data_IF_830350846847
#
_entry.id   IF_830350846847
#
_cell.length_a   1.000
_cell.length_b   1.000
_cell.length_c   1.000
_cell.angle_alpha   90.00
_cell.angle_beta   90.00
_cell.angle_gamma   90.00
#
_symmetry.space_group_name_H-M   'P 1'
#
loop_
_entity.id
_entity.type
_entity.pdbx_description
1 polymer ?
#
# COMPACT_ATOMS: atom_id res chain seq x y z
N UNK A 1 -30.20 70.21 3.65
CA UNK A 1 -30.80 69.00 4.77
C UNK A 1 -31.16 68.42 3.53
N UNK A 2 -30.58 66.88 4.02
CA UNK A 2 -31.12 65.97 3.37
C UNK A 2 -30.35 65.71 1.63
N UNK A 3 -29.71 64.69 2.20
CA UNK A 3 -29.06 63.29 2.72
C UNK A 3 -29.57 62.12 1.53
N UNK A 4 -28.01 61.53 0.78
CA UNK A 4 -28.25 60.68 -0.03
C UNK A 4 -28.16 59.37 0.35
N UNK A 5 -29.42 58.61 0.60
CA UNK A 5 -29.34 57.43 0.88
C UNK A 5 -29.19 56.59 -0.06
N UNK A 6 -27.92 55.49 -0.47
CA UNK A 6 -27.02 54.48 -1.40
C UNK A 6 -27.56 53.67 -0.75
N UNK A 7 -28.72 52.65 -0.97
CA UNK A 7 -29.06 51.26 -0.62
C UNK A 7 -27.31 50.34 -1.00
N UNK A 8 -26.71 50.03 0.13
CA UNK A 8 -25.85 49.21 -0.13
C UNK A 8 -26.54 47.60 -0.51
N UNK A 9 -26.09 47.37 -1.45
CA UNK A 9 -25.90 45.75 -1.99
C UNK A 9 -26.22 44.54 -1.37
N UNK A 10 -26.82 43.74 -0.94
CA UNK A 10 -25.99 42.68 -0.38
C UNK A 10 -25.13 42.22 -0.79
N UNK A 11 -24.23 41.73 0.23
CA UNK A 11 -22.92 41.31 0.30
C UNK A 11 -23.04 39.56 -0.71
N UNK A 12 -22.33 39.58 -1.28
CA UNK A 12 -21.91 38.29 -2.15
C UNK A 12 -21.91 37.33 -1.26
N UNK A 13 -22.96 36.57 -1.56
CA UNK A 13 -22.81 34.72 -1.17
C UNK A 13 -21.60 34.38 -1.40
N UNK A 14 -21.23 33.57 -0.75
CA UNK A 14 -19.99 33.00 -0.84
C UNK A 14 -20.61 31.77 -1.73
N UNK A 15 -19.54 31.82 -2.94
CA UNK A 15 -19.19 31.44 -3.88
C UNK A 15 -19.84 29.83 -3.27
N UNK A 16 -21.09 29.00 -3.86
CA UNK A 16 -21.51 28.16 -3.62
C UNK A 16 -20.73 27.11 -4.48
N UNK A 17 -19.22 26.16 -3.46
CA UNK A 17 -18.20 25.42 -4.23
C UNK A 17 -18.41 24.73 -5.49
N UNK A 18 -18.92 25.50 -6.75
CA UNK A 18 -19.88 24.54 -7.64
C UNK A 18 -18.27 23.76 -8.36
N UNK A 19 -19.12 22.82 -8.89
CA UNK A 19 -18.95 21.49 -8.74
C UNK A 19 -17.46 21.67 -10.08
N UNK A 20 -16.02 21.90 -10.06
CA UNK A 20 -15.43 21.88 -10.90
C UNK A 20 -15.87 21.41 -12.28
N UNK A 21 -15.01 22.12 -13.63
CA UNK A 21 -16.25 21.42 -14.88
C UNK A 21 -15.06 20.57 -15.24
N UNK A 22 -15.85 19.15 -15.67
CA UNK A 22 -15.47 18.29 -15.40
C UNK A 22 -14.43 18.06 -17.57
N UNK A 23 -13.51 18.68 -16.55
CA UNK A 23 -12.20 18.58 -18.20
C UNK A 23 -12.03 16.89 -18.75
N UNK A 24 -11.83 16.73 -20.22
CA UNK A 24 -11.99 15.48 -20.45
C UNK A 24 -10.09 14.90 -20.86
N UNK A 25 -9.74 16.06 -20.81
CA UNK A 25 -8.11 15.83 -20.16
C UNK A 25 -7.51 16.35 -18.94
N UNK A 26 -7.11 16.18 -18.01
CA UNK A 26 -6.18 17.21 -16.81
C UNK A 26 -5.17 17.46 -17.68
N UNK A 27 -4.31 18.76 -17.49
CA UNK A 27 -3.09 19.17 -17.75
C UNK A 27 -2.07 18.10 -16.73
N UNK A 28 -0.95 17.26 -17.44
CA UNK A 28 -0.33 16.77 -16.60
C UNK A 28 -0.75 15.06 -16.26
N UNK A 29 -1.43 14.51 -16.73
CA UNK A 29 -2.49 13.51 -16.66
C UNK A 29 -2.54 12.86 -17.96
N UNK A 30 -1.83 12.03 -18.57
CA UNK A 30 -1.27 11.13 -19.93
C UNK A 30 -2.82 10.32 -20.17
N UNK A 31 -3.44 9.58 -19.49
CA UNK A 31 -4.10 9.11 -19.55
C UNK A 31 -5.21 9.22 -18.17
N UNK A 32 -6.52 9.71 -18.86
CA UNK A 32 -7.95 9.79 -18.51
C UNK A 32 -8.55 8.60 -18.23
N UNK A 33 -9.11 8.50 -16.85
CA UNK A 33 -10.19 7.37 -16.02
C UNK A 33 -10.81 6.60 -17.53
N UNK A 34 -11.82 7.08 -18.36
CA UNK A 34 -12.31 6.23 -19.43
C UNK A 34 -11.30 6.27 -20.54
N UNK A 35 -10.14 6.53 -20.85
CA UNK A 35 -9.51 6.53 -22.22
C UNK A 35 -7.52 5.77 -21.96
N UNK A 36 -8.31 4.71 -21.88
CA UNK A 36 -6.93 3.36 -21.33
C UNK A 36 -5.56 3.36 -22.34
N UNK A 37 -4.35 3.19 -22.01
CA UNK A 37 -3.36 3.15 -22.62
C UNK A 37 -3.57 2.09 -23.77
N UNK A 38 -2.60 2.17 -24.69
CA UNK A 38 -2.77 0.74 -25.39
C UNK A 38 -2.21 -0.24 -24.57
N UNK A 39 -2.85 -1.80 -25.27
CA UNK A 39 -2.59 -3.23 -24.51
C UNK A 39 -1.07 -3.16 -23.51
N UNK A 40 -0.05 -3.48 -24.62
CA UNK A 40 0.78 -3.48 -23.94
C UNK A 40 1.69 -2.77 -22.84
N UNK A 41 1.16 -1.49 -23.04
CA UNK A 41 1.44 -0.34 -21.95
C UNK A 41 0.66 -0.45 -20.44
N UNK A 42 -0.76 -1.04 -20.98
CA UNK A 42 -1.61 -1.72 -19.75
C UNK A 42 -1.43 -2.20 -19.30
N UNK A 43 -1.10 -3.41 -19.32
CA UNK A 43 -0.22 -5.30 -18.90
C UNK A 43 1.15 -4.64 -18.38
N UNK A 44 1.97 -3.51 -18.56
CA UNK A 44 3.25 -3.34 -17.45
C UNK A 44 2.43 -2.48 -16.46
N UNK A 45 2.21 -1.73 -16.74
CA UNK A 45 1.68 -0.37 -15.81
C UNK A 45 0.56 -1.04 -14.49
N UNK A 46 -0.03 -2.34 -15.07
CA UNK A 46 -0.70 -3.37 -14.05
C UNK A 46 -0.05 -4.08 -13.66
N UNK A 47 1.40 -4.63 -14.09
CA UNK A 47 1.78 -5.68 -13.39
C UNK A 47 2.78 -4.70 -12.22
N UNK A 48 3.43 -3.23 -12.46
CA UNK A 48 3.61 -2.18 -11.64
C UNK A 48 3.08 -1.93 -10.72
N UNK A 49 1.65 -1.65 -10.68
CA UNK A 49 0.86 -1.63 -9.40
C UNK A 49 0.88 -2.81 -8.54
N UNK A 50 1.31 -3.96 -9.12
CA UNK A 50 1.27 -5.24 -8.18
C UNK A 50 2.32 -5.31 -7.43
N UNK A 51 3.66 -4.98 -8.26
CA UNK A 51 4.51 -4.81 -7.25
C UNK A 51 4.75 -3.65 -6.46
N UNK A 52 4.04 -2.67 -6.55
CA UNK A 52 3.98 -2.21 -5.58
C UNK A 52 2.79 -2.10 -4.25
N UNK A 53 1.99 -2.69 -4.72
CA UNK A 53 1.16 -3.65 -3.72
C UNK A 53 1.85 -4.87 -2.97
N UNK A 54 2.59 -5.53 -3.76
CA UNK A 54 3.25 -6.64 -2.84
C UNK A 54 4.20 -6.01 -1.77
N UNK A 55 4.46 -5.02 -1.85
CA UNK A 55 5.26 -4.47 -0.29
C UNK A 55 4.54 -4.62 0.74
N UNK A 56 3.41 -3.97 1.16
CA UNK A 56 2.47 -4.25 2.13
C UNK A 56 1.96 -5.59 2.56
N UNK A 57 1.25 -6.00 1.27
CA UNK A 57 0.76 -7.50 1.35
C UNK A 57 1.92 -8.13 1.92
N UNK A 58 2.86 -8.47 1.87
CA UNK A 58 4.22 -9.37 1.94
C UNK A 58 4.57 -8.99 3.34
N UNK A 59 4.67 -7.59 3.93
CA UNK A 59 5.39 -7.02 5.00
C UNK A 59 4.10 -7.31 6.20
N UNK A 60 3.11 -7.42 5.90
CA UNK A 60 2.13 -7.46 6.88
C UNK A 60 1.97 -9.48 7.19
N UNK A 61 2.31 -10.63 6.88
CA UNK A 61 2.08 -11.44 6.92
C UNK A 61 3.79 -12.01 7.13
N UNK A 62 4.87 -11.58 6.80
CA UNK A 62 5.84 -11.26 7.57
C UNK A 62 6.11 -10.56 9.18
N UNK A 63 5.25 -9.88 9.54
CA UNK A 63 5.72 -9.09 10.82
C UNK A 63 4.51 -9.98 11.49
N UNK A 64 3.23 -9.89 11.35
CA UNK A 64 2.45 -10.63 11.90
C UNK A 64 2.75 -12.45 12.52
N UNK A 65 3.14 -13.45 11.19
CA UNK A 65 3.08 -14.46 11.26
C UNK A 65 4.11 -15.40 12.46
N UNK A 66 5.17 -14.86 12.10
CA UNK A 66 6.12 -15.57 13.57
C UNK A 66 5.39 -15.49 14.87
N UNK A 67 4.42 -13.95 15.10
CA UNK A 67 4.07 -14.05 16.51
C UNK A 67 3.05 -15.08 17.00
N UNK A 68 2.04 -15.33 15.43
CA UNK A 68 1.33 -16.31 15.88
C UNK A 68 1.95 -17.94 16.34
N UNK A 69 3.13 -18.11 15.96
CA UNK A 69 3.57 -19.09 16.19
C UNK A 69 4.08 -19.93 14.71
N UNK A 70 3.50 -18.72 13.83
CA UNK A 70 3.24 -19.84 12.29
C UNK A 70 4.93 -19.28 11.16
N UNK A 71 4.92 -20.55 10.45
CA UNK A 71 6.22 -20.76 9.75
C UNK A 71 6.10 -20.02 8.81
N UNK A 72 6.67 -20.92 7.69
CA UNK A 72 7.02 -20.08 6.43
C UNK A 72 5.88 -21.09 5.30
N UNK A 73 5.15 -21.98 5.71
CA UNK A 73 4.08 -22.24 5.03
C UNK A 73 2.71 -21.54 5.47
N UNK A 74 2.89 -21.13 6.40
CA UNK A 74 1.67 -20.61 7.18
C UNK A 74 1.20 -18.76 6.38
N UNK A 75 2.67 -18.11 6.64
CA UNK A 75 3.26 -17.17 5.89
C UNK A 75 2.83 -17.02 4.32
N UNK A 76 3.47 -18.14 3.59
CA UNK A 76 3.27 -18.10 2.21
C UNK A 76 1.24 -18.17 1.85
N UNK A 77 0.56 -19.20 2.51
CA UNK A 77 -0.36 -18.77 2.39
C UNK A 77 -1.44 -18.05 2.81
N UNK A 78 -0.71 -17.23 4.02
CA UNK A 78 -1.09 -16.09 3.67
C UNK A 78 -1.29 -14.99 3.53
N UNK A 79 -0.10 -14.70 2.42
CA UNK A 79 -0.03 -13.71 1.61
C UNK A 79 -0.59 -14.31 0.17
N UNK A 80 -0.77 -15.48 -0.24
CA UNK A 80 -1.64 -15.87 -1.58
C UNK A 80 -2.83 -15.79 -1.48
N UNK A 81 -3.46 -15.60 -0.09
CA UNK A 81 -4.91 -15.44 0.44
C UNK A 81 -5.34 -13.96 0.27
N UNK A 82 -3.88 -13.18 0.82
CA UNK A 82 -4.03 -11.50 0.98
C UNK A 82 -3.79 -10.97 -0.79
N UNK A 83 -3.10 -11.81 -1.69
CA UNK A 83 -3.00 -11.54 -3.21
C UNK A 83 -4.43 -11.61 -3.87
N UNK A 84 -4.59 -12.70 -3.71
CA UNK A 84 -6.39 -13.08 -4.08
C UNK A 84 -7.34 -12.66 -4.06
N UNK A 85 -7.63 -12.21 -2.51
CA UNK A 85 -8.80 -11.51 -2.20
C UNK A 85 -8.16 -10.01 -2.29
N UNK A 86 -7.23 -9.37 -2.25
CA UNK A 86 -7.17 -8.03 -2.94
C UNK A 86 -7.46 -8.12 -4.23
N UNK A 87 -6.77 -9.01 -5.28
CA UNK A 87 -7.03 -9.00 -6.30
C UNK A 87 -8.84 -9.01 -6.87
N UNK A 88 -9.68 -9.99 -6.21
CA UNK A 88 -11.07 -10.16 -6.10
C UNK A 88 -11.80 -8.14 -5.67
N UNK A 89 -11.37 -7.88 -4.56
CA UNK A 89 -11.91 -6.73 -4.17
C UNK A 89 -11.88 -5.88 -5.30
N UNK A 90 -10.20 -5.78 -5.74
CA UNK A 90 -10.27 -4.46 -6.92
C UNK A 90 -10.86 -4.50 -7.94
N UNK A 91 -11.19 -5.59 -8.41
CA UNK A 91 -12.01 -6.19 -9.27
C UNK A 91 -13.96 -5.78 -9.18
N UNK A 92 -13.80 -5.84 -7.91
CA UNK A 92 -15.35 -5.43 -7.48
C UNK A 92 -15.84 -4.10 -7.32
N UNK A 93 -14.36 -3.64 -6.70
CA UNK A 93 -14.35 -1.87 -6.74
C UNK A 93 -14.43 -1.46 -8.29
N UNK A 94 -13.42 -1.65 -8.94
CA UNK A 94 -13.39 -1.51 -10.30
C UNK A 94 -14.92 -1.10 -11.39
N UNK A 95 -15.66 -2.57 -11.17
CA UNK A 95 -16.67 -2.98 -11.87
C UNK A 95 -18.05 -2.65 -11.21
N UNK A 96 -18.47 -2.82 -10.24
CA UNK A 96 -19.36 -2.54 -8.90
C UNK A 96 -19.12 -1.59 -8.31
N UNK A 97 -18.64 -1.34 -7.66
CA UNK A 97 -17.90 -0.07 -6.47
C UNK A 97 -18.43 1.19 -7.46
N UNK A 98 -17.00 1.69 -7.25
CA UNK A 98 -17.26 3.41 -7.33
C UNK A 98 -16.48 3.71 -8.72
N UNK A 99 -15.89 2.89 -9.42
CA UNK A 99 -15.75 2.36 -10.77
C UNK A 99 -14.48 3.62 -11.28
N UNK A 100 -13.85 3.67 -9.71
CA UNK A 100 -12.13 4.23 -10.07
C UNK A 100 -11.31 3.16 -10.35
N UNK A 101 -10.16 3.41 -10.69
CA UNK A 101 -9.02 2.91 -10.39
C UNK A 101 -8.55 3.15 -9.13
N UNK A 102 -8.82 2.23 -8.29
CA UNK A 102 -8.54 1.71 -6.50
C UNK A 102 -8.31 0.78 -6.31
N UNK A 103 -6.77 0.58 -6.12
CA UNK A 103 -6.59 -0.80 -6.03
C UNK A 103 -6.20 -1.21 -4.09
N UNK A 104 -7.59 -2.08 -3.72
CA UNK A 104 -7.58 -2.85 -2.67
C UNK A 104 -6.75 -3.38 -2.22
N UNK A 105 -6.03 -3.42 -1.05
CA UNK A 105 -4.96 -4.25 -0.46
C UNK A 105 -5.79 -4.59 1.26
N UNK A 106 -4.35 -5.05 1.49
CA UNK A 106 -4.60 -4.60 3.36
C UNK A 106 -4.39 -3.81 3.75
N UNK A 107 -4.65 -3.21 5.26
CA UNK A 107 -4.89 -1.88 5.45
C UNK A 107 -3.55 -2.16 6.72
N UNK A 108 -2.37 -1.77 6.65
CA UNK A 108 -1.94 -1.24 8.10
C UNK A 108 -2.52 -0.84 9.53
N UNK A 109 -2.95 -0.09 9.07
CA UNK A 109 -4.01 0.34 10.11
C UNK A 109 -4.56 -0.25 11.42
N UNK A 110 -4.82 -1.46 10.77
CA UNK A 110 -5.32 -3.12 11.64
C UNK A 110 -3.86 -3.47 11.97
N UNK A 111 -2.54 -2.91 12.05
CA UNK A 111 -1.37 -4.27 12.82
C UNK A 111 -1.93 -3.94 14.20
N UNK A 112 -1.86 -2.69 14.41
CA UNK A 112 -1.91 -2.75 16.15
C UNK A 112 -2.93 -3.53 16.83
N UNK A 113 -4.40 -3.18 16.61
CA UNK A 113 -5.26 -4.15 16.88
C UNK A 113 -5.34 -5.60 16.31
N UNK A 114 -4.78 -6.03 15.56
CA UNK A 114 -4.29 -7.48 15.39
C UNK A 114 -3.11 -7.84 16.19
N UNK A 115 -2.40 -7.01 16.55
CA UNK A 115 -1.44 -7.93 17.77
C UNK A 115 -1.39 -7.72 19.13
N UNK A 116 -2.63 -6.76 19.58
CA UNK A 116 -3.49 -7.12 20.26
C UNK A 116 -4.50 -8.00 20.57
N UNK A 117 -5.00 -8.95 19.39
CA UNK A 117 -5.50 -9.98 19.50
C UNK A 117 -4.86 -11.52 19.32
N UNK A 118 -3.34 -10.99 18.99
CA UNK A 118 -2.50 -12.15 19.08
C UNK A 118 -1.66 -12.14 20.47
N UNK A 119 -1.75 -11.26 21.44
CA UNK A 119 -0.93 -11.18 22.53
C UNK A 119 -2.41 -11.58 23.69
N UNK A 120 -3.45 -11.87 23.01
CA UNK A 120 -4.99 -11.97 24.06
C UNK A 120 -4.57 -13.28 24.66
N UNK A 121 -4.96 -13.54 26.72
CA UNK A 121 -4.26 -13.95 27.26
C UNK A 121 -5.25 -15.40 26.94
N UNK A 122 -6.56 -15.70 25.79
CA UNK A 122 -6.79 -16.54 25.44
C UNK A 122 -6.30 -17.29 24.39
N UNK A 123 -5.00 -17.38 24.03
CA UNK A 123 -4.37 -17.88 22.84
C UNK A 123 -2.95 -18.32 23.84
N UNK A 124 -2.71 -18.55 25.45
CA UNK A 124 -1.17 -18.41 25.69
C UNK A 124 -1.49 -20.23 26.10
N UNK A 125 -2.70 -20.83 26.44
CA UNK A 125 -2.54 -21.66 27.02
C UNK A 125 -2.34 -23.07 25.74
N UNK A 126 -2.32 -22.49 24.13
CA UNK A 126 -2.26 -23.57 23.38
C UNK A 126 -0.49 -23.34 23.26
N UNK A 127 -0.76 -25.03 23.17
CA UNK A 127 0.81 -25.70 23.21
C UNK A 127 1.28 -26.29 21.48
N UNK A 128 0.69 -26.30 20.89
CA UNK A 128 0.69 -26.25 19.62
C UNK A 128 0.95 -25.13 18.70
N UNK A 129 2.20 -24.95 17.75
CA UNK A 129 1.80 -24.09 17.20
C UNK A 129 1.09 -23.69 15.84
N UNK A 130 0.67 -24.72 15.00
CA UNK A 130 -0.37 -24.96 14.14
C UNK A 130 -1.51 -24.00 14.74
N UNK A 131 -2.02 -25.06 15.91
CA UNK A 131 -3.40 -25.01 16.32
C UNK A 131 -3.70 -23.69 16.90
N UNK A 132 -2.66 -23.24 17.41
CA UNK A 132 -2.19 -21.87 18.06
C UNK A 132 -2.55 -20.98 16.77
N UNK A 133 -1.89 -20.73 15.42
CA UNK A 133 -1.81 -19.86 14.54
C UNK A 133 -3.87 -20.15 13.96
N UNK A 134 -3.96 -21.33 13.58
CA UNK A 134 -5.39 -20.94 12.94
C UNK A 134 -6.24 -20.91 13.81
N UNK A 135 -6.73 -20.72 15.43
CA UNK A 135 -7.30 -20.51 16.66
C UNK A 135 -7.29 -18.50 16.31
N UNK A 136 -6.42 -17.99 16.28
CA UNK A 136 -5.90 -16.89 16.26
C UNK A 136 -6.28 -16.49 15.09
N UNK A 137 -6.20 -16.60 13.75
CA UNK A 137 -6.34 -16.08 12.21
C UNK A 137 -8.09 -16.35 12.47
N UNK A 138 -8.66 -17.31 12.88
CA UNK A 138 -9.67 -17.47 12.74
C UNK A 138 -10.53 -16.31 14.02
N UNK A 139 -9.94 -15.90 15.14
CA UNK A 139 -10.10 -14.58 15.80
C UNK A 139 -10.11 -13.47 15.40
N UNK A 140 -9.11 -13.09 14.91
CA UNK A 140 -8.71 -12.07 13.45
C UNK A 140 -9.96 -12.18 12.59
N UNK A 141 -10.24 -13.07 12.12
CA UNK A 141 -11.03 -13.05 10.89
C UNK A 141 -12.44 -12.48 11.40
N UNK A 142 -12.80 -12.82 12.40
CA UNK A 142 -14.23 -12.83 13.22
C UNK A 142 -14.37 -11.27 13.66
N UNK A 143 -13.24 -10.70 14.17
CA UNK A 143 -12.90 -9.00 14.42
C UNK A 143 -13.22 -8.34 13.14
N UNK A 144 -11.94 -8.78 12.23
CA UNK A 144 -12.38 -8.07 10.75
C UNK A 144 -13.62 -8.27 9.90
N UNK A 145 -14.61 -9.25 10.50
CA UNK A 145 -16.25 -9.52 9.77
C UNK A 145 -16.93 -8.27 10.62
N UNK A 146 -16.80 -8.80 11.70
CA UNK A 146 -17.44 -7.26 12.99
C UNK A 146 -17.37 -5.90 12.71
N UNK A 147 -15.97 -5.82 12.33
CA UNK A 147 -15.60 -4.26 12.24
C UNK A 147 -15.78 -3.82 10.75
N UNK A 148 -16.22 -4.25 9.35
CA UNK A 148 -16.66 -4.47 8.07
C UNK A 148 -18.28 -4.01 8.39
N UNK A 149 -18.93 -5.23 8.76
CA UNK A 149 -20.00 -4.85 9.10
C UNK A 149 -20.66 -3.31 10.36
N UNK A 150 -19.89 -3.26 10.74
CA UNK A 150 -20.12 -1.92 11.25
C UNK A 150 -19.86 -0.79 10.66
N UNK A 151 -18.10 -0.43 9.55
CA UNK A 151 -18.22 0.33 8.84
C UNK A 151 -19.33 0.27 7.44
N UNK A 152 -20.01 -0.69 7.01
CA UNK A 152 -21.16 -0.95 6.15
C UNK A 152 -22.59 0.30 6.63
N UNK A 153 -22.30 -0.26 8.04
CA UNK A 153 -23.73 0.59 8.62
C UNK A 153 -23.72 1.84 8.24
N UNK A 154 -22.75 1.94 8.95
CA UNK A 154 -22.43 3.48 9.32
C UNK A 154 -22.18 4.09 7.82
N UNK A 155 -21.19 3.43 7.03
CA UNK A 155 -21.41 3.90 5.42
C UNK A 155 -22.76 4.96 4.80
N UNK A 156 -23.63 3.31 4.83
CA UNK A 156 -24.80 3.11 4.70
C UNK A 156 -25.47 4.22 4.89
N UNK A 157 -25.72 4.52 6.32
CA UNK A 157 -26.16 5.63 7.15
C UNK A 157 -26.35 6.98 7.06
N UNK A 158 -25.16 7.08 6.18
CA UNK A 158 -25.30 8.85 5.67
C UNK A 158 -24.25 9.72 6.57
N UNK A 159 -24.21 8.66 7.86
CA UNK A 159 -23.28 9.74 9.35
C UNK A 159 -22.12 9.65 8.51
N UNK A 160 -21.00 9.07 7.55
CA UNK A 160 -19.84 9.15 7.77
C UNK A 160 -19.71 10.79 6.36
N UNK A 161 -21.03 10.68 6.14
CA UNK A 161 -21.02 12.18 5.01
C UNK A 161 -21.14 13.35 6.02
N UNK A 162 -21.37 13.08 7.37
CA UNK A 162 -21.94 14.20 8.12
C UNK A 162 -20.44 14.24 8.75
N UNK A 163 -19.67 13.34 9.21
CA UNK A 163 -18.39 14.01 10.20
C UNK A 163 -17.51 13.90 9.11
N UNK A 164 -17.58 13.61 7.39
CA UNK A 164 -16.73 14.05 6.45
C UNK A 164 -16.99 15.76 6.06
N UNK A 165 -17.83 15.92 6.41
CA UNK A 165 -17.99 17.60 5.95
C UNK A 165 -17.30 18.43 7.43
N UNK A 166 -16.84 17.58 8.31
CA UNK A 166 -16.27 18.40 9.27
C UNK A 166 -14.52 18.43 8.74
N UNK A 167 -13.89 17.90 8.23
CA UNK A 167 -12.89 17.33 7.49
C UNK A 167 -12.76 18.38 6.95
N UNK A 168 -12.00 19.31 7.43
CA UNK A 168 -11.89 20.24 6.26
C UNK A 168 -10.18 19.66 5.58
N UNK A 169 -9.54 20.44 4.37
CA UNK A 169 -8.22 19.98 3.72
C UNK A 169 -7.32 20.29 4.87
N UNK A 170 -7.38 21.43 5.85
CA UNK A 170 -6.13 21.67 6.94
C UNK A 170 -6.04 20.40 8.09
N UNK A 171 -6.95 19.67 8.32
CA UNK A 171 -6.99 18.60 8.65
C UNK A 171 -6.77 17.41 8.39
N UNK A 172 -6.98 16.93 7.00
CA UNK A 172 -7.07 15.74 6.59
C UNK A 172 -5.58 15.65 5.73
N UNK A 173 -5.36 17.05 5.59
CA UNK A 173 -3.87 16.70 5.44
C UNK A 173 -2.54 16.07 6.35
N UNK A 174 -2.44 17.05 7.22
CA UNK A 174 -1.38 16.25 8.08
C UNK A 174 -2.03 14.67 8.99
N UNK A 175 -3.35 14.29 8.74
CA UNK A 175 -3.79 13.52 9.33
C UNK A 175 -3.03 12.01 7.95
N UNK A 176 -3.31 12.51 6.83
CA UNK A 176 -2.58 11.57 5.51
C UNK A 176 -1.36 12.01 5.72
N UNK A 177 -0.41 12.70 5.85
CA UNK A 177 0.63 12.64 5.59
C UNK A 177 1.26 11.82 6.92
N UNK A 178 0.96 11.68 8.16
CA UNK A 178 1.38 11.25 9.06
C UNK A 178 1.10 9.90 9.05
N UNK A 179 0.14 8.99 8.79
CA UNK A 179 -0.30 8.10 8.21
C UNK A 179 0.39 7.64 7.66
N UNK A 180 1.03 8.41 6.10
CA UNK A 180 2.00 7.81 5.19
C UNK A 180 3.59 8.18 5.70
N UNK A 181 3.89 8.58 6.55
CA UNK A 181 5.26 8.87 7.44
C UNK A 181 4.89 7.63 8.35
N UNK A 182 3.87 7.41 8.91
CA UNK A 182 4.11 6.07 10.18
C UNK A 182 4.34 4.56 8.95
N UNK A 183 4.82 4.51 8.09
CA UNK A 183 5.09 3.53 7.39
C UNK A 183 6.08 3.62 7.19
N UNK A 184 6.85 4.82 7.37
CA UNK A 184 8.35 4.76 6.89
C UNK A 184 8.75 4.39 8.04
N UNK A 185 8.25 3.95 9.44
CA UNK A 185 9.24 3.39 10.53
C UNK A 185 9.09 2.21 10.42
N UNK A 186 7.79 1.33 9.64
CA UNK A 186 8.09 0.04 9.29
C UNK A 186 8.98 -0.32 8.02
N UNK A 187 8.97 0.22 7.18
CA UNK A 187 9.70 0.04 6.29
C UNK A 187 10.92 0.04 6.46
N UNK A 188 11.63 1.12 6.93
CA UNK A 188 12.73 1.35 6.67
C UNK A 188 13.76 0.38 7.54
N UNK A 189 12.85 -0.36 8.76
CA UNK A 189 13.77 -1.63 9.58
C UNK A 189 13.92 -2.77 8.65
N UNK A 190 12.94 -2.95 8.04
CA UNK A 190 12.43 -4.17 6.87
C UNK A 190 13.96 -3.87 5.83
N UNK A 191 14.08 -2.68 5.40
CA UNK A 191 15.23 -1.97 4.51
C UNK A 191 16.57 -2.60 5.18
N UNK A 192 16.68 -1.76 5.97
CA UNK A 192 18.21 -1.61 7.00
C UNK A 192 18.79 -3.20 6.88
N UNK A 193 17.81 -4.54 7.15
CA UNK A 193 18.23 -5.68 7.37
C UNK A 193 19.67 -6.20 6.51
N UNK A 194 19.07 -5.42 5.28
CA UNK A 194 20.14 -6.15 4.41
C UNK A 194 20.44 -4.56 3.49
N UNK A 195 21.42 -3.74 4.27
CA UNK A 195 21.50 -2.35 3.75
C UNK A 195 22.10 -2.23 2.72
N UNK A 196 22.79 -3.34 2.06
CA UNK A 196 23.79 -3.27 1.07
C UNK A 196 22.53 -3.30 -0.42
N UNK A 197 21.78 -4.28 -0.54
CA UNK A 197 20.68 -3.94 -1.40
C UNK A 197 19.80 -2.74 -1.18
N UNK A 198 19.44 -3.02 -0.07
CA UNK A 198 18.02 -1.86 0.38
C UNK A 198 18.86 -0.32 -0.07
N UNK A 199 19.56 -0.09 -0.15
CA UNK A 199 20.34 1.19 -0.08
C UNK A 199 20.56 1.57 -1.69
N UNK A 200 20.76 0.36 -2.42
CA UNK A 200 20.99 0.92 -3.65
C UNK A 200 19.38 0.75 -4.34
N UNK A 201 18.72 0.01 -3.83
CA UNK A 201 17.01 0.55 -4.45
C UNK A 201 16.47 1.84 -4.15
N UNK A 202 16.46 2.52 -2.77
CA UNK A 202 16.37 3.63 -2.69
C UNK A 202 16.55 4.67 -3.77
N UNK A 203 18.72 4.30 -4.29
CA UNK A 203 19.27 5.58 -4.99
C UNK A 203 18.79 5.01 -6.28
N UNK A 204 18.41 3.90 -6.58
CA UNK A 204 18.18 3.54 -7.80
C UNK A 204 16.97 4.15 -8.30
N UNK A 205 15.87 3.96 -7.62
CA UNK A 205 14.17 4.01 -7.70
C UNK A 205 14.31 5.97 -7.54
N UNK A 206 15.12 6.80 -6.64
CA UNK A 206 15.08 8.41 -6.89
C UNK A 206 16.20 8.49 -8.36
N UNK A 207 17.03 8.11 -8.98
CA UNK A 207 17.60 8.23 -10.02
C UNK A 207 16.69 7.82 -11.05
N UNK A 208 15.74 7.20 -10.96
CA UNK A 208 15.27 6.75 -12.60
C UNK A 208 13.37 7.81 -12.12
N UNK A 209 12.81 7.69 -11.23
CA UNK A 209 11.92 9.03 -10.58
C UNK A 209 11.76 9.85 -10.23
N UNK A 210 13.06 10.26 -10.09
CA UNK A 210 13.21 12.05 -10.15
C UNK A 210 14.17 12.78 -10.71
N UNK A 211 15.57 11.88 -10.98
CA UNK A 211 16.93 12.88 -11.35
C UNK A 211 16.19 12.77 -12.85
N UNK A 212 16.41 11.55 -13.70
CA UNK A 212 16.31 11.11 -15.04
C UNK A 212 15.30 12.42 -15.81
N UNK A 213 13.87 12.25 -14.88
CA UNK A 213 13.20 12.88 -15.78
C UNK A 213 13.12 14.34 -15.60
N UNK A 214 13.95 15.12 -14.70
CA UNK A 214 14.41 16.37 -14.53
C UNK A 214 15.46 16.84 -15.80
N UNK A 215 16.66 15.63 -16.25
CA UNK A 215 17.26 15.90 -17.53
C UNK A 215 16.59 15.65 -18.45
N UNK A 216 15.91 14.85 -18.95
CA UNK A 216 15.73 14.43 -19.97
C UNK A 216 14.51 15.27 -20.52
N UNK A 217 14.31 16.71 -21.16
CA UNK A 217 12.99 17.01 -21.38
C UNK A 217 12.04 16.79 -22.34
N UNK A 218 12.48 15.53 -23.16
CA UNK A 218 11.15 15.01 -24.07
C UNK A 218 11.10 13.91 -23.85
N UNK A 219 11.65 12.95 -22.70
CA UNK A 219 11.60 11.63 -22.30
C UNK A 219 10.40 11.34 -21.42
N UNK A 220 10.12 12.55 -20.38
CA UNK A 220 10.08 12.58 -18.80
C UNK A 220 8.67 11.84 -18.56
N UNK A 221 7.68 10.84 -19.69
CA UNK A 221 6.82 10.16 -19.11
C UNK A 221 6.75 8.99 -19.12
N UNK A 222 8.06 8.67 -20.04
CA UNK A 222 8.62 6.62 -19.78
C UNK A 222 8.92 6.49 -18.35
N UNK A 223 10.15 7.47 -18.33
CA UNK A 223 11.32 7.22 -17.05
C UNK A 223 10.31 6.91 -15.79
N UNK A 224 9.80 8.08 -15.65
CA UNK A 224 8.78 8.29 -14.73
C UNK A 224 8.01 7.32 -14.20
N UNK A 225 7.08 6.76 -15.68
CA UNK A 225 5.98 6.20 -15.48
C UNK A 225 6.41 4.47 -14.95
N UNK A 226 7.95 3.94 -15.81
CA UNK A 226 8.13 2.87 -15.13
C UNK A 226 9.36 2.66 -14.06
N UNK A 227 9.89 3.52 -13.35
CA UNK A 227 10.86 3.86 -12.62
C UNK A 227 10.98 2.69 -11.86
N UNK A 228 9.81 1.72 -11.54
CA UNK A 228 9.61 1.11 -10.11
C UNK A 228 9.93 0.04 -10.65
N UNK A 229 9.63 -0.25 -12.17
CA UNK A 229 10.22 -1.55 -12.46
C UNK A 229 11.40 -1.83 -13.13
N UNK A 230 12.02 -0.64 -13.56
CA UNK A 230 13.24 -0.75 -13.66
C UNK A 230 14.21 -0.80 -12.60
N UNK A 231 14.38 -0.15 -11.36
CA UNK A 231 14.65 -0.06 -10.14
C UNK A 231 14.67 -2.01 -9.34
N UNK A 232 13.83 -2.11 -9.35
CA UNK A 232 13.42 -4.03 -9.31
C UNK A 232 14.21 -4.75 -10.02
N UNK A 233 14.17 -4.59 -11.15
CA UNK A 233 14.33 -5.54 -12.12
C UNK A 233 16.11 -5.62 -11.77
N UNK A 234 16.39 -4.26 -12.18
CA UNK A 234 18.32 -3.76 -11.80
C UNK A 234 18.56 -4.38 -10.44
N UNK A 235 17.71 -3.92 -9.31
CA UNK A 235 18.48 -4.36 -7.65
C UNK A 235 18.18 -6.09 -7.38
N UNK A 236 17.48 -6.79 -8.31
CA UNK A 236 17.00 -8.05 -8.46
C UNK A 236 17.93 -8.70 -8.88
N UNK A 237 18.52 -8.37 -10.48
CA UNK A 237 19.94 -8.60 -10.95
C UNK A 237 21.19 -8.71 -9.86
N UNK A 238 21.53 -7.41 -9.09
CA UNK A 238 22.30 -7.08 -8.70
C UNK A 238 22.55 -7.93 -7.28
N UNK A 239 21.47 -8.27 -6.16
CA UNK A 239 21.30 -9.29 -5.04
C UNK A 239 21.54 -10.66 -5.72
N UNK A 240 21.04 -10.73 -6.87
CA UNK A 240 21.14 -12.24 -7.26
C UNK A 240 22.66 -12.66 -7.96
N UNK A 241 23.47 -11.71 -8.30
CA UNK A 241 25.41 -11.47 -8.63
C UNK A 241 25.88 -11.53 -7.06
N UNK A 242 25.54 -10.89 -6.53
CA UNK A 242 25.89 -11.03 -4.61
C UNK A 242 25.84 -12.37 -4.49
N UNK A 243 24.68 -12.88 -4.34
CA UNK A 243 24.47 -14.29 -3.80
C UNK A 243 25.17 -15.38 -4.28
N UNK A 244 25.28 -15.65 -5.48
CA UNK A 244 26.26 -16.21 -6.09
C UNK A 244 27.70 -15.94 -6.07
N UNK A 245 27.95 -15.27 -6.22
CA UNK A 245 29.42 -14.32 -5.57
C UNK A 245 29.80 -14.77 -4.78
N UNK A 246 28.70 -15.37 -3.97
CA UNK A 246 29.38 -15.67 -2.57
C UNK A 246 29.43 -14.34 -1.18
N UNK A 247 28.94 -13.56 -1.73
CA UNK A 247 29.36 -12.29 -0.75
C UNK A 247 28.92 -12.59 1.01
N UNK A 248 27.77 -13.31 1.14
CA UNK A 248 27.33 -13.50 2.42
C UNK A 248 27.58 -15.25 2.75
N UNK A 249 28.48 -15.72 1.87
CA UNK A 249 28.71 -17.03 2.50
C UNK A 249 29.84 -17.12 4.02
N UNK A 250 30.30 -16.35 4.07
CA UNK A 250 30.76 -15.81 5.27
C UNK A 250 30.57 -15.00 6.58
N UNK A 251 29.21 -14.31 5.91
CA UNK A 251 28.60 -13.40 6.49
C UNK A 251 27.55 -14.29 7.95
N UNK A 252 27.35 -13.63 9.14
CA UNK A 252 26.26 -14.29 9.93
C UNK A 252 25.21 -14.63 9.85
N UNK A 253 24.39 -15.41 10.33
CA UNK A 253 23.44 -16.46 10.22
C UNK A 253 21.84 -15.13 9.84
N UNK A 254 21.79 -14.18 10.79
CA UNK A 254 20.40 -13.34 10.35
C UNK A 254 20.82 -12.35 8.97
N UNK A 255 22.29 -11.99 8.93
CA UNK A 255 22.57 -11.40 7.29
C UNK A 255 22.61 -12.58 6.38
N UNK A 256 22.81 -13.63 6.07
CA UNK A 256 22.15 -14.84 5.22
C UNK A 256 21.14 -15.45 5.00
N UNK A 257 19.79 -14.89 6.31
CA UNK A 257 18.44 -15.14 5.63
C UNK A 257 18.09 -14.15 5.21
N UNK A 258 18.73 -12.66 5.47
CA UNK A 258 17.91 -11.13 5.11
C UNK A 258 18.14 -10.94 3.40
N UNK A 259 19.67 -11.29 3.12
CA UNK A 259 20.47 -10.52 2.20
C UNK A 259 20.41 -11.55 0.71
N UNK A 260 20.63 -12.60 1.42
CA UNK A 260 20.57 -13.96 0.10
C UNK A 260 19.06 -14.40 -0.60
N UNK A 261 19.19 -14.15 -1.99
CA UNK A 261 17.86 -14.58 -2.76
C UNK A 261 17.28 -15.51 -2.53
N UNK A 262 18.17 -16.81 -2.33
CA UNK A 262 17.69 -18.18 -1.95
C UNK A 262 16.92 -18.82 -0.64
N UNK A 263 17.37 -17.58 0.31
CA UNK A 263 16.75 -18.40 1.71
C UNK A 263 15.46 -17.30 2.29
N UNK A 264 15.13 -17.16 1.60
CA UNK A 264 13.60 -16.58 2.03
C UNK A 264 12.47 -17.55 2.73
N UNK A 265 12.25 -18.94 1.94
CA UNK A 265 11.92 -20.30 1.97
C UNK A 265 9.97 -20.41 1.68
N UNK A 266 9.98 -19.18 1.19
CA UNK A 266 8.35 -19.00 0.87
C UNK A 266 7.97 -19.88 -0.52
N UNK A 267 8.74 -19.90 -1.43
CA UNK A 267 8.36 -20.97 -2.57
C UNK A 267 8.66 -22.22 -2.06
N UNK A 268 9.44 -22.49 -1.54
CA UNK A 268 9.47 -24.00 -1.28
C UNK A 268 8.11 -24.67 -0.07
N UNK A 269 7.80 -23.53 0.75
CA UNK A 269 6.99 -23.32 1.46
C UNK A 269 5.46 -23.40 1.44
N UNK A 270 5.00 -22.84 -0.24
CA UNK A 270 4.07 -22.69 -1.05
C UNK A 270 3.30 -24.03 -1.62
N UNK A 271 2.27 -24.20 -1.10
CA UNK A 271 1.36 -25.60 -1.57
C UNK A 271 1.22 -25.56 -3.25
#
# INVERSE_FOLDING_TARGET
>A
GGGGGGGAAPPPKQDELQPHPVKEQLPGVAYCITSPPPWPEAILLGFQHYLVMLGTTVLIPTSLVPQMGGGNEEKAKMIQTLLFVAGVNTLLQTLFGTRLPAVIGGSYTYMPTTISIILAGRYTDIVNPQEKFEKIMRGIQGALIVASTLQIVLGFSGLWRNVARFLSPLSAVPLVALSGFGLYEFGFPVLAKCIEIGLPEIILLLVFSQYIPHITRGERQVFDRFAVIFSVVIVWIYAHLLTVGGAYKNSGPKTQISCRTDRAGIIGASP
#
